data_IF_486020856824
#
_entry.id   IF_486020856824
#
_cell.length_a   1.000
_cell.length_b   1.000
_cell.length_c   1.000
_cell.angle_alpha   90.00
_cell.angle_beta   90.00
_cell.angle_gamma   90.00
#
_symmetry.space_group_name_H-M   'P 1'
#
loop_
_entity.id
_entity.type
_entity.pdbx_description
1 polymer ?
#
# COMPACT_ATOMS: atom_id res chain seq x y z
N UNK A 1 1.84 9.47 -20.89
CA UNK A 1 2.27 9.19 -19.97
C UNK A 1 1.98 9.86 -18.52
N UNK A 2 0.95 9.32 -17.90
CA UNK A 2 0.92 10.51 -17.10
C UNK A 2 1.57 9.48 -15.71
N UNK A 3 2.70 9.88 -15.04
CA UNK A 3 3.39 9.19 -13.77
C UNK A 3 2.23 9.45 -12.93
N UNK A 4 1.30 8.99 -11.73
CA UNK A 4 0.53 9.16 -10.96
C UNK A 4 1.40 8.69 -9.51
N UNK A 5 1.52 9.50 -8.45
CA UNK A 5 1.91 9.10 -6.73
C UNK A 5 1.00 9.19 -6.30
N UNK A 6 0.98 8.59 -4.96
CA UNK A 6 -0.26 8.61 -4.37
C UNK A 6 0.91 8.72 -2.74
N UNK A 7 0.46 9.45 -1.54
CA UNK A 7 0.77 9.43 -0.61
C UNK A 7 -0.62 8.40 0.11
N UNK A 8 -0.07 7.23 0.97
CA UNK A 8 -0.89 6.61 1.41
C UNK A 8 -0.73 6.27 3.03
N UNK A 9 -1.29 6.67 4.06
CA UNK A 9 -1.05 6.53 5.36
C UNK A 9 -1.33 4.85 5.20
N UNK A 10 -0.21 3.93 6.28
CA UNK A 10 -0.63 2.37 6.37
C UNK A 10 -1.22 2.57 7.38
N UNK A 11 -2.05 3.27 7.80
CA UNK A 11 -2.45 2.92 9.16
C UNK A 11 -1.04 2.93 10.88
N UNK A 12 -1.75 2.28 11.67
CA UNK A 12 -0.66 2.52 13.36
C UNK A 12 -0.34 0.78 12.74
N UNK A 13 -0.40 -0.12 11.81
CA UNK A 13 0.29 -1.35 12.00
C UNK A 13 -0.85 -2.53 11.78
N UNK A 14 -1.75 -2.66 11.64
CA UNK A 14 -2.92 -3.37 11.84
C UNK A 14 -3.29 -3.10 9.98
N UNK A 15 -3.36 -4.14 9.08
CA UNK A 15 -3.49 -4.29 7.96
C UNK A 15 -5.55 -4.42 7.59
N UNK A 16 -6.05 -4.14 8.30
CA UNK A 16 -7.46 -4.48 8.78
C UNK A 16 -7.92 -2.54 9.11
N UNK A 17 -7.08 -2.15 9.36
CA UNK A 17 -7.15 -0.53 9.45
C UNK A 17 -6.78 0.36 7.96
N UNK A 18 -6.41 -0.14 6.48
CA UNK A 18 -6.45 0.13 5.50
C UNK A 18 -7.63 0.94 5.18
N UNK A 19 -7.43 2.17 4.47
CA UNK A 19 -8.72 2.50 3.95
C UNK A 19 -8.81 1.99 2.87
N UNK A 20 -10.39 1.61 2.28
CA UNK A 20 -10.86 1.05 0.92
C UNK A 20 -9.72 1.56 -0.67
N UNK A 21 -9.86 2.77 0.28
CA UNK A 21 -8.80 4.05 -1.26
C UNK A 21 -7.30 3.06 -1.14
N UNK A 22 -6.86 2.93 0.25
CA UNK A 22 -5.38 2.57 0.14
C UNK A 22 -5.00 1.25 -0.35
N UNK A 23 -5.70 -0.02 0.12
CA UNK A 23 -6.06 -1.25 -0.88
C UNK A 23 -5.74 -1.15 -2.55
N UNK A 24 -6.60 -0.43 -2.96
CA UNK A 24 -7.17 -0.34 -3.78
C UNK A 24 -5.66 0.63 -4.80
N UNK A 25 -5.35 1.66 -4.11
CA UNK A 25 -3.82 2.14 -4.92
C UNK A 25 -3.19 1.30 -4.83
N UNK A 26 -2.75 0.07 -3.45
CA UNK A 26 -2.23 -0.64 -3.65
C UNK A 26 -1.78 -1.70 -4.67
N UNK A 27 -3.46 -2.26 -4.74
CA UNK A 27 -2.88 -3.17 -5.53
C UNK A 27 -3.15 -3.05 -7.48
N UNK A 28 -2.97 -1.63 -7.45
CA UNK A 28 -3.01 -0.93 -8.57
C UNK A 28 -1.38 -0.36 -9.21
N UNK A 29 -0.93 -0.48 -8.06
CA UNK A 29 0.37 0.03 -7.79
C UNK A 29 1.81 -1.09 -8.62
N UNK A 30 2.88 -0.67 -9.59
CA UNK A 30 3.69 -0.76 -10.07
C UNK A 30 4.90 -0.73 -9.36
N UNK A 31 5.03 0.25 -8.55
CA UNK A 31 6.45 0.29 -7.57
C UNK A 31 5.53 1.18 -6.45
N UNK A 32 5.98 0.67 -4.71
CA UNK A 32 5.85 0.42 -3.52
C UNK A 32 7.06 0.98 -2.68
N UNK A 33 6.92 2.41 -2.56
CA UNK A 33 8.04 2.52 -1.56
C UNK A 33 7.24 2.96 -0.43
N UNK A 34 8.10 2.38 0.76
CA UNK A 34 7.44 2.08 2.56
C UNK A 34 8.68 2.73 3.21
N UNK A 35 8.13 3.40 4.65
CA UNK A 35 9.53 3.61 5.76
C UNK A 35 9.55 2.20 6.46
N UNK A 36 10.63 2.46 7.30
CA UNK A 36 10.85 1.12 8.56
C UNK A 36 9.60 0.70 9.68
N UNK A 37 8.59 2.63 9.52
CA UNK A 37 7.29 2.17 10.44
C UNK A 37 6.27 1.32 10.05
N UNK A 38 6.58 0.92 8.84
CA UNK A 38 5.17 0.03 7.78
C UNK A 38 5.09 -1.82 8.52
N UNK A 39 4.11 -1.90 8.99
CA UNK A 39 4.20 -3.50 8.67
C UNK A 39 4.02 -3.96 7.15
N UNK A 40 5.16 -5.34 7.40
CA UNK A 40 5.30 -5.80 5.94
C UNK A 40 3.79 -6.38 5.96
N UNK A 41 2.81 -6.74 6.45
CA UNK A 41 1.32 -7.16 6.34
C UNK A 41 0.92 -6.70 5.21
N UNK A 42 0.97 -5.01 5.22
CA UNK A 42 0.20 -3.83 4.22
C UNK A 42 0.85 -4.56 2.84
N UNK A 43 2.02 -5.07 2.54
CA UNK A 43 1.98 -5.51 0.97
C UNK A 43 1.38 -6.57 0.68
N UNK A 44 0.83 -7.37 1.18
CA UNK A 44 -0.06 -8.27 0.93
C UNK A 44 -1.10 -7.75 -0.10
N UNK A 45 -1.45 -6.87 0.25
CA UNK A 45 -2.45 -6.09 -0.95
C UNK A 45 -1.61 -5.81 -2.40
N UNK A 46 -0.49 -5.94 -2.81
CA UNK A 46 0.50 -5.25 -3.81
C UNK A 46 0.47 -6.67 -4.47
N UNK A 47 0.32 -6.66 -5.80
CA UNK A 47 0.17 -7.37 -6.81
C UNK A 47 1.56 -8.32 -6.90
N UNK A 48 1.16 -9.74 -7.45
CA UNK A 48 2.61 -10.74 -6.61
C UNK A 48 3.32 -11.10 -5.59
N UNK A 49 2.38 -10.61 -4.53
CA UNK A 49 2.80 -11.08 -3.27
C UNK A 49 1.87 -12.17 -2.48
N UNK A 50 1.12 -12.72 -3.14
CA UNK A 50 0.22 -13.54 -2.98
C UNK A 50 0.61 -14.83 -3.33
#
# INVERSE_FOLDING_TARGET
MNAKVWLVGAGPGDPELLTLKAVRALGEADVVLIDDLVNAAVLEHCPGRG
#
